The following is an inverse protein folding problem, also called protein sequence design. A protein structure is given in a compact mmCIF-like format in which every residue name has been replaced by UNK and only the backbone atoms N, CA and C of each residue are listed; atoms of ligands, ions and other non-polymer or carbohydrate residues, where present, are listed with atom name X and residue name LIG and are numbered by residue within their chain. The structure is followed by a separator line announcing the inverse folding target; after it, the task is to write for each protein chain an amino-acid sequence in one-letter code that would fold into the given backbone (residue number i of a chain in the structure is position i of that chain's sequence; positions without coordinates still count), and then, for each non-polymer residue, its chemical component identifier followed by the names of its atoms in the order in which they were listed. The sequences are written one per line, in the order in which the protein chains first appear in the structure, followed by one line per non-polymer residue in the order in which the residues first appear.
data_IF_429959588018
#
_entry.id   IF_429959588018
#
_cell.length_a   1.000
_cell.length_b   1.000
_cell.length_c   1.000
_cell.angle_alpha   90.00
_cell.angle_beta   90.00
_cell.angle_gamma   90.00
#
_symmetry.space_group_name_H-M   'P 1'
#
loop_
_entity.id
_entity.type
_entity.pdbx_description
1 polymer ?
#
# COMPACT_ATOMS: atom_id res chain seq x y z
N UNK A 1 -5.26 24.13 16.02
CA UNK A 1 -5.12 22.86 15.46
C UNK A 1 -5.38 23.30 13.87
N UNK A 2 -4.21 22.44 13.10
CA UNK A 2 -4.14 23.04 11.43
C UNK A 2 -5.33 22.04 10.76
N UNK A 3 -6.08 23.08 10.65
CA UNK A 3 -7.39 22.88 9.70
C UNK A 3 -6.80 22.28 7.97
N UNK A 4 -6.05 21.22 7.99
CA UNK A 4 -5.86 20.51 6.83
C UNK A 4 -6.92 20.82 5.44
N UNK A 5 -6.56 21.66 4.67
CA UNK A 5 -7.51 21.66 3.55
C UNK A 5 -7.84 20.57 2.76
N UNK A 6 -9.38 19.95 2.83
CA UNK A 6 -9.63 18.70 1.41
C UNK A 6 -9.19 19.12 0.06
N UNK A 7 -9.24 20.25 -0.48
CA UNK A 7 -9.21 20.42 -1.74
C UNK A 7 -7.34 20.36 -1.91
N UNK A 8 -6.75 21.15 -0.87
CA UNK A 8 -5.74 21.15 -1.31
C UNK A 8 -4.64 19.39 -0.84
N UNK A 9 -5.45 18.37 -0.03
CA UNK A 9 -5.02 17.32 0.24
C UNK A 9 -5.84 16.88 -1.43
N UNK A 10 -7.10 16.69 -2.06
CA UNK A 10 -7.28 16.26 -2.92
C UNK A 10 -6.03 16.65 -4.50
N UNK A 11 -5.59 17.77 -4.27
CA UNK A 11 -4.55 17.99 -5.42
C UNK A 11 -3.36 17.64 -4.83
N UNK A 12 -3.23 17.48 -3.86
CA UNK A 12 -1.82 16.48 -3.51
C UNK A 12 -2.25 15.21 -3.69
N UNK A 13 -3.12 14.83 -3.52
CA UNK A 13 -2.74 13.23 -3.97
C UNK A 13 -3.32 13.01 -5.25
N UNK A 14 -3.36 14.14 -6.19
CA UNK A 14 -3.40 13.72 -7.82
C UNK A 14 -1.67 13.16 -8.04
N UNK A 15 -0.90 13.64 -7.27
CA UNK A 15 0.93 13.18 -6.95
C UNK A 15 0.70 12.26 -6.48
N UNK A 16 1.42 10.65 -7.06
CA UNK A 16 1.48 9.92 -6.22
C UNK A 16 2.09 9.64 -4.93
N UNK A 17 1.84 9.64 -3.55
CA UNK A 17 2.00 9.77 -2.30
C UNK A 17 1.93 10.73 -1.73
N UNK A 18 2.01 12.26 -1.95
CA UNK A 18 2.22 13.53 -1.81
C UNK A 18 0.84 13.09 -1.13
N UNK A 19 -0.43 12.86 -1.10
CA UNK A 19 -1.94 12.97 -0.42
C UNK A 19 -1.16 12.49 0.82
N UNK A 20 -0.55 11.15 1.07
CA UNK A 20 -0.19 10.66 2.55
C UNK A 20 0.86 11.16 3.27
N UNK A 21 1.74 11.80 2.22
CA UNK A 21 2.66 12.68 3.03
C UNK A 21 1.85 14.28 3.94
N UNK A 22 1.26 14.68 3.11
CA UNK A 22 0.85 15.46 3.59
C UNK A 22 -0.63 15.18 4.99
N UNK A 23 -1.03 14.08 4.97
CA UNK A 23 -1.65 14.10 6.04
C UNK A 23 -0.63 13.20 7.20
N UNK A 24 -0.01 13.47 7.12
CA UNK A 24 1.04 12.75 8.12
C UNK A 24 1.40 11.58 8.00
N UNK A 25 1.11 10.62 6.67
CA UNK A 25 1.38 9.12 6.79
C UNK A 25 2.26 8.35 6.01
N UNK A 26 3.68 9.23 6.27
CA UNK A 26 4.86 9.28 5.94
C UNK A 26 5.14 7.77 4.92
N UNK A 27 5.22 6.54 5.93
CA UNK A 27 5.34 4.89 5.33
C UNK A 27 4.51 4.69 4.56
N UNK A 28 2.86 4.94 4.27
CA UNK A 28 2.23 4.84 2.99
C UNK A 28 2.21 5.52 1.88
N UNK A 29 2.61 6.92 2.13
CA UNK A 29 3.08 7.70 1.06
C UNK A 29 4.53 7.37 0.06
N UNK A 30 5.34 6.95 1.32
CA UNK A 30 6.02 6.46 0.34
C UNK A 30 6.39 5.21 -0.56
N UNK A 31 5.78 4.53 0.25
CA UNK A 31 5.29 3.33 -0.44
C UNK A 31 4.66 3.59 -1.65
N UNK A 32 3.67 4.78 -2.35
CA UNK A 32 3.12 4.60 -3.26
C UNK A 32 4.28 5.36 -4.15
N UNK A 33 4.74 6.05 -3.37
CA UNK A 33 5.93 6.50 -4.61
C UNK A 33 6.49 5.95 -5.42
N UNK A 34 7.33 4.72 -4.31
CA UNK A 34 8.17 3.71 -4.85
C UNK A 34 7.26 2.82 -5.93
N UNK A 35 6.06 2.43 -5.42
CA UNK A 35 5.39 1.40 -6.04
C UNK A 35 5.06 2.05 -7.70
N UNK A 36 4.27 3.51 -8.09
CA UNK A 36 4.41 3.93 -9.21
C UNK A 36 5.66 4.18 -10.02
N UNK A 37 6.89 4.78 -9.23
CA UNK A 37 7.93 4.61 -9.81
C UNK A 37 8.48 3.29 -10.22
N UNK A 38 8.46 1.99 -9.18
CA UNK A 38 8.52 0.78 -9.72
C UNK A 38 7.49 0.48 -11.20
N UNK A 39 6.38 0.56 -11.26
CA UNK A 39 5.13 0.71 -12.36
C UNK A 39 5.73 1.53 -13.64
N UNK A 40 6.30 2.56 -13.02
CA UNK A 40 6.77 3.55 -14.90
C UNK A 40 7.76 2.94 -15.30
N UNK A 41 9.12 2.47 -14.32
CA UNK A 41 10.06 1.68 -14.94
C UNK A 41 10.02 0.46 -15.70
N UNK A 42 8.64 -0.23 -15.11
CA UNK A 42 8.49 -1.63 -16.13
C UNK A 42 7.53 -1.67 -17.30
N UNK A 43 7.31 -0.61 -17.70
CA UNK A 43 6.30 -0.14 -18.89
C UNK A 43 7.37 -0.88 -20.13
N UNK A 44 8.39 -0.69 -19.98
CA UNK A 44 9.25 -0.92 -21.39
C UNK A 44 9.11 -2.61 -21.55
N UNK A 45 9.17 -2.96 -20.04
CA UNK A 45 9.14 -4.55 -20.17
C UNK A 45 8.07 -5.29 -20.99
N UNK A 46 6.38 -4.98 -20.12
CA UNK A 46 5.39 -5.18 -19.86
C UNK A 46 4.54 -4.06 -20.69
N UNK A 47 4.60 -3.45 -21.59
CA UNK A 47 3.66 -2.21 -21.63
C UNK A 47 1.95 -2.57 -21.93
N UNK A 48 1.55 -4.06 -21.96
CA UNK A 48 0.03 -4.08 -21.89
C UNK A 48 -0.39 -4.09 -20.17
N UNK A 49 0.18 -4.25 -19.07
CA UNK A 49 0.05 -4.43 -17.82
C UNK A 49 0.57 -3.50 -16.74
N UNK A 50 1.55 -2.58 -16.90
CA UNK A 50 2.00 -1.95 -16.27
C UNK A 50 1.69 -0.15 -16.36
N UNK A 51 0.41 0.11 -17.42
CA UNK A 51 0.72 1.02 -17.65
C UNK A 51 -1.04 1.50 -16.84
N UNK A 52 -1.54 0.02 -16.78
CA UNK A 52 -3.30 -0.17 -16.25
C UNK A 52 -2.70 -0.38 -14.72
N UNK A 53 -2.14 -1.44 -14.76
CA UNK A 53 -1.43 -1.32 -13.12
C UNK A 53 -1.37 0.36 -12.34
N UNK A 54 -0.13 0.84 -12.91
CA UNK A 54 0.01 2.24 -12.33
C UNK A 54 -1.07 2.99 -12.26
N UNK A 55 -2.37 3.02 -13.41
CA UNK A 55 -3.43 3.50 -13.81
C UNK A 55 -4.04 3.37 -12.16
N UNK A 56 -4.18 1.85 -12.10
CA UNK A 56 -4.92 1.35 -10.85
C UNK A 56 -4.12 1.49 -9.63
N UNK A 57 -3.26 1.68 -9.41
CA UNK A 57 -2.40 2.47 -7.92
C UNK A 57 -2.83 3.44 -7.89
N UNK A 58 -2.81 4.41 -8.66
CA UNK A 58 -3.12 5.99 -9.00
C UNK A 58 -4.34 6.39 -8.45
N UNK A 59 -5.75 5.48 -8.66
CA UNK A 59 -6.75 5.65 -8.23
C UNK A 59 -6.97 5.18 -6.71
N UNK A 60 -6.56 3.95 -6.57
CA UNK A 60 -6.45 3.52 -4.99
C UNK A 60 -5.50 3.98 -4.28
N UNK A 61 -4.73 4.80 -4.57
CA UNK A 61 -4.02 5.67 -3.33
C UNK A 61 -4.45 7.57 -3.13
N UNK A 62 -5.10 7.47 -4.35
CA UNK A 62 -6.49 8.75 -4.29
C UNK A 62 -7.37 8.59 -3.39
N UNK A 63 -8.15 7.35 -3.53
CA UNK A 63 -9.25 7.37 -2.80
C UNK A 63 -8.81 7.10 -1.51
N UNK A 64 -7.94 6.57 -0.82
CA UNK A 64 -7.55 5.78 0.30
C UNK A 64 -6.80 7.49 0.72
N UNK A 65 -5.99 8.44 0.20
CA UNK A 65 -5.03 9.50 0.70
C UNK A 65 -6.79 10.31 1.22
N UNK A 66 -7.88 10.39 -0.17
CA UNK A 66 -9.21 10.74 0.58
C UNK A 66 -9.96 10.65 1.72
N UNK A 67 -10.14 9.17 1.88
CA UNK A 67 -10.51 8.61 2.81
C UNK A 67 -10.03 8.87 4.22
N UNK A 68 -8.63 8.96 4.53
CA UNK A 68 -7.65 9.12 5.83
C UNK A 68 -7.87 11.00 5.58
N UNK A 69 -7.92 11.51 4.77
CA UNK A 69 -8.68 13.49 5.22
C UNK A 69 -9.71 13.36 5.72
N UNK A 70 -10.73 12.32 5.49
CA UNK A 70 -12.15 12.32 5.83
C UNK A 70 -11.70 11.96 7.41
N UNK A 71 -11.28 10.79 7.73
CA UNK A 71 -10.61 10.27 9.23
C UNK A 71 -10.00 11.42 10.39
N UNK A 72 -9.30 11.67 9.21
CA UNK A 72 -8.68 13.32 10.13
C UNK A 72 -9.75 14.24 10.52
N UNK A 73 -10.66 14.39 9.45
CA UNK A 73 -11.63 15.49 10.21
C UNK A 73 -12.72 15.10 10.80
N UNK A 74 -13.47 13.71 11.04
CA UNK A 74 -14.05 13.57 11.65
C UNK A 74 -13.37 13.29 13.62
N UNK A 75 -11.89 13.28 13.38
CA UNK A 75 -11.17 12.61 14.44
C UNK A 75 -11.11 13.99 14.81
N UNK A 76 -10.86 15.17 14.55
CA UNK A 76 -10.89 16.55 15.19
C UNK A 76 -12.04 16.90 15.46
N UNK A 77 -13.34 16.70 14.38
CA UNK A 77 -14.93 17.41 15.25
C UNK A 77 -15.61 16.40 16.71
N UNK A 78 -14.60 14.88 16.42
CA UNK A 78 -14.91 14.12 17.69
C UNK A 78 -13.94 14.54 19.15
N UNK A 79 -12.99 15.66 18.55
CA UNK A 79 -12.08 16.35 19.72
C UNK A 79 -12.79 17.57 20.13
N UNK A 80 -13.20 17.79 19.43
CA UNK A 80 -14.41 18.74 19.79
C UNK A 80 -15.79 18.99 20.15
N UNK A 81 -15.99 18.05 19.80
CA UNK A 81 -17.00 17.26 20.64
C UNK A 81 -16.47 17.28 22.04
N UNK A 82 -15.86 16.44 22.73
CA UNK A 82 -15.50 15.86 23.83
C UNK A 82 -14.58 17.40 24.41
N UNK A 83 -14.15 18.45 23.60
CA UNK A 83 -14.20 19.29 24.46
C UNK A 83 -15.33 20.51 24.93
N UNK A 84 -16.23 20.14 23.96
CA UNK A 84 -17.51 21.17 23.83
C UNK A 84 -18.83 20.46 24.41
N UNK A 85 -18.77 19.55 23.98
CA UNK A 85 -20.40 18.84 24.31
C UNK A 85 -20.54 18.71 25.63
N UNK A 86 -21.81 18.23 25.33
CA UNK A 86 -22.69 18.35 27.06
C UNK A 86 -21.91 17.53 27.73
N UNK A 87 -21.66 16.14 27.53
CA UNK A 87 -20.65 14.87 27.86
C UNK A 87 -19.03 15.37 28.43
N UNK A 88 -18.72 16.22 28.45
CA UNK A 88 -17.34 17.20 29.01
C UNK A 88 -17.90 18.13 30.11
N UNK A 89 -18.77 18.46 30.18
CA UNK A 89 -19.78 19.58 31.04
C UNK A 89 -20.29 18.65 32.55
N UNK A 90 -20.69 17.40 32.35
CA UNK A 90 -21.08 16.56 33.30
C UNK A 90 -19.72 16.31 33.94
N UNK A 91 -19.10 16.31 33.62
CA UNK A 91 -17.92 15.18 34.09
C UNK A 91 -17.36 16.22 35.26
N UNK A 92 -17.15 15.21 36.83
CA UNK A 92 -16.92 15.96 38.11
C UNK A 92 -15.77 16.85 38.00
N UNK A 93 -15.17 17.00 36.76
CA UNK A 93 -14.29 18.28 36.90
C UNK A 93 -13.94 18.39 35.24
N UNK A 94 -14.08 19.63 34.71
CA UNK A 94 -13.30 20.01 33.51
C UNK A 94 -11.76 19.02 33.05
N UNK A 95 -11.76 18.75 32.23
CA UNK A 95 -10.55 18.15 31.91
C UNK A 95 -9.32 18.99 31.74
N UNK A 96 -8.26 18.69 32.71
CA UNK A 96 -7.29 19.35 32.54
C UNK A 96 -6.06 19.18 31.64
N UNK A 97 -6.63 18.05 30.99
CA UNK A 97 -5.49 17.37 30.00
C UNK A 97 -6.72 17.39 28.88
N UNK A 98 -6.39 17.68 27.64
CA UNK A 98 -6.66 17.28 25.86
C UNK A 98 -7.14 15.26 26.40
N UNK A 99 -8.32 15.32 25.69
CA UNK A 99 -8.74 13.98 25.82
C UNK A 99 -7.89 13.62 24.60
N UNK A 100 -7.30 11.83 24.66
CA UNK A 100 -6.54 11.76 23.36
C UNK A 100 -7.12 11.38 22.44
N UNK A 101 -6.56 11.92 20.98
CA UNK A 101 -7.26 11.52 20.03
C UNK A 101 -7.71 9.98 19.93
N UNK A 102 -8.69 10.07 18.98
CA UNK A 102 -9.28 8.97 18.44
C UNK A 102 -8.30 8.19 17.59
N UNK A 103 -7.77 7.32 17.74
CA UNK A 103 -6.68 6.18 17.52
C UNK A 103 -6.91 6.00 16.05
N UNK A 104 -5.74 6.23 15.22
CA UNK A 104 -6.12 6.06 13.48
C UNK A 104 -5.71 4.41 13.78
N UNK A 105 -6.63 3.43 13.07
CA UNK A 105 -5.89 2.49 12.88
C UNK A 105 -4.56 2.21 12.02
N UNK A 106 -3.84 2.30 12.64
CA UNK A 106 -2.72 1.88 11.70
C UNK A 106 -2.42 0.49 11.60
N UNK A 107 -2.46 0.27 10.84
CA UNK A 107 -2.24 -0.91 10.09
C UNK A 107 -0.64 -1.42 10.45
N UNK A 108 -0.43 -2.17 11.39
CA UNK A 108 1.01 -2.79 12.25
C UNK A 108 1.53 -3.68 10.82
N UNK A 109 1.83 -3.04 9.99
CA UNK A 109 2.78 -3.44 8.46
C UNK A 109 4.02 -3.80 8.88
N UNK A 110 4.71 -5.02 9.48
CA UNK A 110 5.72 -5.09 9.57
C UNK A 110 6.88 -4.30 8.85
N UNK A 111 7.11 -3.30 9.27
CA UNK A 111 8.36 -2.77 8.34
C UNK A 111 9.14 -3.02 7.96
N UNK A 112 9.77 -4.16 8.11
CA UNK A 112 10.56 -5.53 7.63
C UNK A 112 10.04 -6.00 6.66
N UNK A 113 9.02 -6.47 6.61
CA UNK A 113 7.85 -7.17 6.20
C UNK A 113 7.99 -6.37 4.41
N UNK A 114 7.71 -4.71 4.67
CA UNK A 114 7.78 -4.13 3.45
C UNK A 114 9.16 -3.45 3.06
N UNK A 115 9.92 -3.11 3.68
CA UNK A 115 11.16 -3.26 3.70
C UNK A 115 12.10 -5.14 2.90
N UNK A 116 11.95 -5.78 2.97
CA UNK A 116 12.04 -7.60 2.57
C UNK A 116 10.93 -7.68 1.11
N UNK A 117 9.97 -6.85 1.31
CA UNK A 117 9.25 -6.73 -0.44
C UNK A 117 9.71 -6.17 -1.19
N UNK A 118 10.29 -4.75 -0.70
CA UNK A 118 10.90 -3.86 -1.29
C UNK A 118 11.98 -4.02 -2.28
N UNK A 119 13.11 -4.49 -1.11
CA UNK A 119 14.43 -5.86 -1.35
C UNK A 119 14.13 -6.37 -2.63
N UNK A 120 13.53 -7.50 -2.39
CA UNK A 120 13.22 -8.44 -3.07
C UNK A 120 12.39 -7.91 -4.81
N UNK A 121 11.76 -7.13 -4.56
CA UNK A 121 11.33 -6.22 -5.72
C UNK A 121 12.38 -6.05 -6.16
N UNK A 122 13.14 -5.01 -6.12
CA UNK A 122 14.47 -4.41 -6.45
C UNK A 122 15.41 -5.30 -6.97
N UNK A 123 15.54 -6.38 -6.50
CA UNK A 123 16.42 -7.09 -6.48
C UNK A 123 15.89 -7.75 -8.03
N UNK A 124 14.47 -8.29 -7.71
CA UNK A 124 14.30 -8.74 -9.27
C UNK A 124 14.49 -7.93 -10.36
N UNK A 125 13.95 -6.66 -10.56
CA UNK A 125 13.86 -5.84 -11.18
C UNK A 125 15.48 -5.29 -11.94
N UNK A 126 16.69 -5.56 -10.77
CA UNK A 126 17.94 -5.47 -10.87
C UNK A 126 18.08 -7.06 -11.77
N UNK A 127 17.95 -7.86 -11.79
CA UNK A 127 17.99 -9.35 -12.61
C UNK A 127 17.59 -9.69 -13.97
N UNK A 128 16.10 -9.06 -14.11
CA UNK A 128 15.70 -8.35 -15.41
C UNK A 128 16.40 -7.07 -16.15
N UNK A 129 16.97 -6.58 -15.49
CA UNK A 129 17.84 -5.32 -15.90
C UNK A 129 19.16 -6.10 -16.92
N UNK A 130 19.52 -7.18 -16.04
CA UNK A 130 21.43 -7.48 -16.33
C UNK A 130 20.92 -8.63 -17.17
N UNK A 131 20.13 -9.12 -17.41
CA UNK A 131 20.17 -10.23 -18.36
C UNK A 131 18.69 -10.03 -19.40
N UNK A 132 18.70 -8.61 -20.24
CA UNK A 132 17.76 -8.93 -21.06
C UNK A 132 17.37 -10.30 -21.91
N UNK A 133 18.15 -11.27 -22.53
CA UNK A 133 18.26 -11.75 -23.41
C UNK A 133 17.42 -13.52 -22.88
N UNK A 134 18.10 -13.60 -21.54
CA UNK A 134 17.25 -14.50 -20.95
C UNK A 134 15.88 -14.20 -20.92
N UNK A 135 15.58 -13.24 -20.07
CA UNK A 135 14.02 -12.81 -20.28
C UNK A 135 13.38 -13.68 -21.23
N UNK A 136 13.79 -12.29 -22.50
CA UNK A 136 13.18 -12.56 -23.96
C UNK A 136 12.99 -14.27 -23.91
N UNK A 137 14.16 -15.10 -24.26
CA UNK A 137 13.80 -16.14 -24.20
C UNK A 137 13.23 -16.94 -23.62
N UNK A 138 13.06 -16.48 -22.70
CA UNK A 138 12.03 -17.40 -21.77
C UNK A 138 10.75 -17.10 -21.64
N UNK A 139 10.38 -15.87 -22.10
CA UNK A 139 9.38 -15.19 -22.34
C UNK A 139 8.72 -15.66 -23.49
N UNK A 140 9.09 -16.32 -24.46
CA UNK A 140 8.94 -17.13 -25.74
C UNK A 140 8.51 -18.65 -25.43
N UNK A 141 8.87 -18.75 -24.72
CA UNK A 141 8.58 -20.42 -24.01
C UNK A 141 7.49 -20.44 -22.82
N UNK A 142 6.37 -19.88 -23.30
CA UNK A 142 4.78 -20.10 -22.86
C UNK A 142 4.86 -20.42 -21.48
N UNK A 143 5.17 -19.34 -20.28
CA UNK A 143 5.26 -19.62 -19.22
C UNK A 143 4.32 -20.34 -18.34
N UNK A 144 3.36 -19.94 -18.71
CA UNK A 144 1.93 -20.54 -18.26
C UNK A 144 2.56 -22.06 -18.08
N UNK A 145 2.25 -22.80 -19.38
CA UNK A 145 2.58 -24.17 -19.35
C UNK A 145 3.34 -24.71 -18.86
N UNK A 146 4.71 -24.36 -18.67
CA UNK A 146 5.93 -24.96 -17.46
C UNK A 146 5.71 -24.78 -16.03
N UNK A 147 4.75 -23.76 -15.92
CA UNK A 147 4.85 -23.42 -14.55
C UNK A 147 3.56 -24.61 -13.75
N UNK A 148 2.70 -24.28 -14.62
CA UNK A 148 0.97 -25.56 -14.72
C UNK A 148 2.10 -26.70 -14.30
N UNK A 149 2.90 -26.96 -15.40
CA UNK A 149 3.48 -28.56 -15.58
C UNK A 149 4.25 -28.63 -14.21
N UNK A 150 5.15 -27.88 -14.03
CA UNK A 150 5.88 -27.68 -12.34
C UNK A 150 5.21 -28.02 -11.34
N UNK A 151 4.08 -27.26 -11.21
CA UNK A 151 2.90 -27.19 -10.50
C UNK A 151 2.01 -28.38 -9.64
N UNK A 152 2.09 -29.56 -11.57
CA UNK A 152 0.87 -30.09 -11.00
C UNK A 152 2.43 -31.52 -10.99
N UNK A 153 3.08 -31.59 -11.42
CA UNK A 153 4.63 -32.44 -10.86
C UNK A 153 4.45 -32.68 -9.52
N UNK A 154 5.16 -30.93 -8.54
CA UNK A 154 4.93 -30.79 -7.55
C UNK A 154 3.79 -31.20 -6.69
N UNK A 155 2.98 -30.62 -6.98
CA UNK A 155 1.67 -31.53 -6.43
C UNK A 155 1.17 -33.17 -6.30
N UNK A 156 1.24 -33.89 -7.45
CA UNK A 156 1.42 -34.79 -7.64
C UNK A 156 3.04 -35.96 -6.44
N UNK A 157 3.82 -35.50 -6.48
CA UNK A 157 4.94 -35.91 -5.35
C UNK A 157 4.56 -35.50 -3.96
N UNK A 158 3.95 -34.38 -3.74
CA UNK A 158 3.14 -33.97 -2.45
C UNK A 158 1.92 -35.18 -2.02
N UNK A 159 1.14 -35.51 -3.17
CA UNK A 159 0.47 -36.40 -1.99
C UNK A 159 0.51 -37.59 -2.43
N UNK A 160 1.99 -38.74 -3.19
CA UNK A 160 2.88 -39.64 -2.75
C UNK A 160 3.17 -39.29 -1.42
N UNK A 161 4.10 -38.57 -1.15
CA UNK A 161 4.40 -38.23 0.55
C UNK A 161 3.22 -38.51 1.51
N UNK A 162 2.22 -38.07 1.22
CA UNK A 162 1.59 -37.94 1.84
C UNK A 162 0.48 -39.37 2.22
N UNK A 163 0.79 -39.81 1.17
CA UNK A 163 -0.14 -41.09 1.10
C UNK A 163 1.00 -42.65 1.66
N UNK A 164 2.02 -42.08 1.70
CA UNK A 164 2.81 -43.10 2.42
C UNK A 164 3.28 -43.16 3.90
N UNK A 165 2.15 -42.30 4.24
CA UNK A 165 2.31 -42.29 5.77
C UNK A 165 0.70 -43.24 6.21
N UNK A 166 0.48 -43.84 5.78
CA UNK A 166 -0.62 -44.60 6.17
C UNK A 166 -0.12 -46.41 5.73
#
# INVERSE_FOLDING_TARGET
MIKKKRWLTFMLAMVPGLGHLYLGFKKQGMQFMIGAFACIICIPSIPQVFPFALAALWFYQLFDALQKATWNKLAAAEQERLMYGPEGFDAPWPPLSMPPMPDYPKDDVNPVLLGGACIIAGAALLLITIFPDLWMLLSDLNIGTILVAVGLIGYGLHMLKKNTRA
#
